data_IF_103914314780
#
_entry.id   IF_103914314780
#
_cell.length_a   1.000
_cell.length_b   1.000
_cell.length_c   1.000
_cell.angle_alpha   90.00
_cell.angle_beta   90.00
_cell.angle_gamma   90.00
#
_symmetry.space_group_name_H-M   'P 1'
#
loop_
_entity.id
_entity.type
_entity.pdbx_description
1 polymer ?
#
# COMPACT_ATOMS: atom_id res chain seq x y z
N UNK A 1 -8.41 -20.51 23.18
CA UNK A 1 -7.13 -20.88 21.84
C UNK A 1 -7.69 -22.23 20.84
N UNK A 2 -8.15 -23.04 21.33
CA UNK A 2 -8.51 -24.03 20.39
C UNK A 2 -9.16 -24.06 19.60
N UNK A 3 -10.27 -22.50 19.27
CA UNK A 3 -11.37 -21.91 18.32
C UNK A 3 -10.49 -21.18 17.45
N UNK A 4 -9.14 -20.85 17.21
CA UNK A 4 -7.99 -20.34 16.54
C UNK A 4 -7.50 -21.27 16.22
N UNK A 5 -7.22 -22.42 16.78
CA UNK A 5 -6.11 -23.41 16.25
C UNK A 5 -6.43 -23.90 15.10
N UNK A 6 -7.45 -24.16 14.83
CA UNK A 6 -7.96 -24.73 12.83
C UNK A 6 -8.31 -23.58 12.33
N UNK A 7 -8.39 -22.18 12.76
CA UNK A 7 -8.14 -21.49 11.75
C UNK A 7 -6.81 -20.84 11.00
N UNK A 8 -6.03 -21.00 12.17
CA UNK A 8 -4.13 -20.86 11.39
C UNK A 8 -4.05 -21.41 10.65
N UNK A 9 -4.94 -22.77 10.78
CA UNK A 9 -4.44 -24.04 9.39
C UNK A 9 -5.65 -23.56 7.84
N UNK A 10 -6.36 -22.70 8.22
CA UNK A 10 -7.58 -22.46 7.07
C UNK A 10 -6.47 -21.45 6.04
N UNK A 11 -6.23 -20.37 7.38
CA UNK A 11 -5.35 -19.56 6.74
C UNK A 11 -4.22 -20.15 5.46
N UNK A 12 -3.47 -20.81 6.59
CA UNK A 12 -2.10 -21.13 5.67
C UNK A 12 -2.21 -22.06 4.83
N UNK A 13 -3.48 -22.90 4.67
CA UNK A 13 -3.81 -23.87 3.69
C UNK A 13 -4.21 -22.66 2.28
N UNK A 14 -4.90 -21.63 2.63
CA UNK A 14 -5.24 -20.88 2.21
C UNK A 14 -4.27 -20.15 1.00
N UNK A 15 -3.16 -19.15 2.19
CA UNK A 15 -2.17 -19.35 1.84
C UNK A 15 -1.18 -19.86 0.70
N UNK A 16 -1.22 -21.21 0.83
CA UNK A 16 -0.56 -21.72 0.34
C UNK A 16 -1.09 -22.33 -0.94
N UNK A 17 -1.94 -22.51 -1.36
CA UNK A 17 -2.83 -22.75 -1.71
C UNK A 17 -2.63 -21.28 -3.50
N UNK A 18 -2.86 -20.20 -2.59
CA UNK A 18 -2.53 -18.86 -3.38
C UNK A 18 -1.00 -18.70 -4.17
N UNK A 19 -0.34 -18.88 -2.88
CA UNK A 19 1.38 -19.12 -3.34
C UNK A 19 1.19 -20.39 -4.58
N UNK A 20 0.92 -21.42 -4.78
CA UNK A 20 1.35 -22.18 -5.84
C UNK A 20 0.27 -22.11 -7.03
N UNK A 21 -1.06 -21.27 -7.08
CA UNK A 21 -1.49 -20.87 -7.85
C UNK A 21 -0.79 -19.50 -8.64
N UNK A 22 -0.15 -18.71 -7.88
CA UNK A 22 0.69 -17.66 -8.73
C UNK A 22 2.34 -17.81 -9.27
N UNK A 23 2.89 -18.39 -8.03
CA UNK A 23 4.17 -18.61 -8.41
C UNK A 23 5.14 -20.01 -8.69
N UNK A 24 3.66 -21.30 -8.46
CA UNK A 24 4.29 -22.28 -8.94
C UNK A 24 4.64 -23.42 -7.34
N UNK A 25 4.93 -24.46 -8.54
CA UNK A 25 5.50 -25.53 -6.64
C UNK A 25 6.52 -24.94 -6.49
N UNK A 26 7.69 -24.76 -6.93
CA UNK A 26 8.58 -23.96 -6.37
C UNK A 26 9.14 -22.69 -6.08
N UNK A 27 8.57 -22.36 -4.56
CA UNK A 27 8.71 -20.95 -4.54
C UNK A 27 9.94 -19.83 -4.04
N UNK A 28 9.93 -18.99 -5.19
CA UNK A 28 11.06 -17.63 -4.80
C UNK A 28 11.49 -18.25 -3.64
N UNK A 29 12.74 -17.26 -3.40
CA UNK A 29 13.37 -17.50 -1.85
C UNK A 29 13.00 -15.92 -1.16
N UNK A 30 12.53 -14.83 -2.14
CA UNK A 30 11.63 -13.97 -1.61
C UNK A 30 10.26 -13.74 -1.34
N UNK A 31 9.67 -15.20 -1.91
CA UNK A 31 8.26 -15.50 -1.33
C UNK A 31 8.48 -15.94 0.13
N UNK A 32 9.36 -16.93 -0.19
CA UNK A 32 9.65 -17.95 1.72
C UNK A 32 9.88 -17.09 2.52
N UNK A 33 10.95 -16.14 2.61
CA UNK A 33 11.78 -15.36 3.50
C UNK A 33 10.69 -14.47 3.77
N UNK A 34 9.73 -13.80 3.03
CA UNK A 34 8.58 -12.94 3.16
C UNK A 34 7.36 -13.07 4.41
N UNK A 35 6.92 -14.65 3.74
CA UNK A 35 6.29 -15.70 4.39
C UNK A 35 6.41 -16.09 5.79
N UNK A 36 7.81 -16.36 5.66
CA UNK A 36 8.01 -17.01 7.14
C UNK A 36 8.31 -15.61 8.11
N UNK A 37 8.52 -14.96 7.74
CA UNK A 37 8.96 -13.77 8.73
C UNK A 37 7.63 -12.88 8.87
N UNK A 38 6.41 -12.63 8.08
CA UNK A 38 5.47 -12.07 8.32
C UNK A 38 4.43 -13.01 9.93
N UNK A 39 4.78 -14.39 8.85
CA UNK A 39 3.83 -15.49 9.92
C UNK A 39 4.23 -15.52 11.27
N UNK A 40 5.88 -15.69 11.62
CA UNK A 40 6.67 -15.81 12.62
C UNK A 40 5.95 -14.24 13.59
N UNK A 41 5.57 -12.82 12.88
CA UNK A 41 4.92 -11.94 14.00
C UNK A 41 3.44 -11.55 14.20
N UNK A 42 2.77 -12.54 13.04
CA UNK A 42 1.30 -12.74 13.09
C UNK A 42 1.23 -13.33 14.52
N UNK A 43 1.93 -14.70 14.39
CA UNK A 43 1.67 -15.34 15.61
C UNK A 43 2.37 -14.96 16.62
N UNK A 44 3.81 -14.38 16.54
CA UNK A 44 3.75 -13.50 18.35
C UNK A 44 2.98 -12.60 18.99
N UNK A 45 2.26 -11.89 17.89
CA UNK A 45 1.23 -10.81 17.99
C UNK A 45 -0.54 -11.65 17.76
N UNK A 46 -0.42 -12.53 17.85
CA UNK A 46 -2.02 -12.98 17.66
C UNK A 46 -2.68 -12.18 16.84
N UNK A 47 -2.48 -11.64 15.90
CA UNK A 47 -3.08 -10.79 14.55
C UNK A 47 -3.73 -12.06 13.90
N UNK A 48 -4.01 -13.06 14.37
CA UNK A 48 -4.52 -14.16 13.26
C UNK A 48 -6.43 -13.91 13.72
N UNK A 49 -6.63 -13.52 14.27
CA UNK A 49 -8.01 -13.38 14.75
C UNK A 49 -8.34 -11.60 13.80
N UNK A 50 -7.35 -10.78 13.61
CA UNK A 50 -7.44 -9.58 12.36
C UNK A 50 -7.76 -10.43 11.33
N UNK A 51 -6.74 -10.95 11.07
CA UNK A 51 -7.13 -11.78 9.34
C UNK A 51 -8.33 -12.42 9.63
N UNK A 52 -9.20 -13.06 10.88
CA UNK A 52 -10.44 -14.08 10.92
C UNK A 52 -11.29 -12.81 10.21
N UNK A 53 -11.38 -11.69 10.84
CA UNK A 53 -12.40 -10.58 11.16
C UNK A 53 -12.35 -10.23 9.78
N UNK A 54 -11.35 -9.65 8.67
CA UNK A 54 -11.08 -9.32 7.58
C UNK A 54 -11.67 -10.25 6.80
N UNK A 55 -11.34 -11.71 6.88
CA UNK A 55 -11.59 -12.62 5.81
C UNK A 55 -13.01 -12.29 5.73
N UNK A 56 -14.03 -12.93 6.78
CA UNK A 56 -15.47 -12.58 7.18
C UNK A 56 -15.67 -11.03 6.32
N UNK A 57 -15.21 -9.70 6.44
CA UNK A 57 -15.90 -8.67 5.90
C UNK A 57 -15.82 -8.93 4.58
N UNK A 58 -14.29 -9.67 4.04
CA UNK A 58 -14.45 -9.83 2.35
C UNK A 58 -15.33 -10.94 1.98
N UNK A 59 -16.04 -11.83 2.75
CA UNK A 59 -17.10 -12.88 2.52
C UNK A 59 -18.44 -12.01 2.39
N UNK A 60 -18.64 -11.09 3.47
CA UNK A 60 -19.68 -10.19 3.68
C UNK A 60 -19.87 -9.35 2.24
N UNK A 61 -19.15 -8.81 2.15
CA UNK A 61 -18.66 -7.83 0.68
C UNK A 61 -18.98 -8.19 -0.67
N UNK A 62 -18.40 -9.45 -0.76
CA UNK A 62 -18.47 -10.22 -2.20
C UNK A 62 -19.91 -10.91 -1.96
N UNK A 63 -20.64 -11.26 -1.25
CA UNK A 63 -21.76 -11.53 -1.19
C UNK A 63 -23.21 -10.37 -1.69
N UNK A 64 -22.17 -9.51 -1.07
CA UNK A 64 -23.45 -8.02 -1.35
C UNK A 64 -22.86 -7.59 -3.02
N UNK A 65 -21.93 -7.64 -3.51
CA UNK A 65 -21.24 -7.23 -4.42
C UNK A 65 -21.00 -6.11 -4.43
N UNK A 66 -20.87 -5.34 -2.26
CA UNK A 66 -20.12 -4.40 -2.12
C UNK A 66 -18.66 -4.69 -2.20
N UNK A 67 -17.80 -3.49 -1.97
CA UNK A 67 -16.30 -3.25 -1.79
C UNK A 67 -15.78 -2.98 -0.38
N UNK A 68 -14.84 -3.32 -0.19
CA UNK A 68 -13.58 -2.78 1.05
C UNK A 68 -12.69 -2.40 0.60
N UNK A 69 -11.58 -1.75 1.63
CA UNK A 69 -10.52 -1.26 1.48
C UNK A 69 -9.95 -1.68 3.26
N UNK A 70 -8.71 -2.22 3.60
CA UNK A 70 -7.83 -1.75 4.67
C UNK A 70 -6.76 -1.15 4.44
N UNK A 71 -6.52 -0.01 5.62
CA UNK A 71 -5.47 1.25 5.83
C UNK A 71 -4.86 0.67 7.25
N UNK A 72 -3.92 1.04 7.50
CA UNK A 72 -3.04 0.68 8.71
C UNK A 72 -1.95 -0.22 8.56
N UNK A 73 -1.56 -1.13 9.35
CA UNK A 73 -0.24 -1.33 9.29
C UNK A 73 -0.19 -2.63 8.44
N UNK A 74 -1.37 -4.23 8.25
CA UNK A 74 -1.77 -4.70 7.42
C UNK A 74 -2.09 -4.42 5.58
N UNK A 75 -2.04 -3.33 5.52
CA UNK A 75 -1.85 -3.26 4.28
C UNK A 75 -0.51 -3.24 3.49
N UNK A 76 0.57 -3.11 4.37
CA UNK A 76 1.82 -3.61 3.68
C UNK A 76 1.59 -4.95 3.96
N UNK A 77 0.92 -5.79 4.02
CA UNK A 77 1.29 -7.22 4.32
C UNK A 77 1.04 -8.40 3.43
N UNK A 78 2.17 -9.14 3.09
CA UNK A 78 2.41 -10.10 1.81
C UNK A 78 0.78 -10.99 2.30
N UNK A 79 1.02 -11.65 3.19
CA UNK A 79 -0.21 -12.47 3.55
C UNK A 79 -1.56 -11.36 3.74
N UNK A 80 -1.67 -10.33 3.72
CA UNK A 80 -3.16 -9.68 3.61
C UNK A 80 -3.01 -9.58 1.93
N UNK A 81 -2.67 -9.65 1.13
CA UNK A 81 -2.42 -9.55 -0.62
C UNK A 81 -2.95 -10.84 -0.75
N UNK A 82 -2.13 -12.06 -0.14
CA UNK A 82 -2.53 -13.59 -0.75
C UNK A 82 -3.80 -13.98 -0.35
N UNK A 83 -4.59 -13.13 0.88
CA UNK A 83 -5.81 -13.82 1.26
C UNK A 83 -6.64 -12.63 0.42
N UNK A 84 -6.45 -11.91 -0.03
CA UNK A 84 -7.08 -10.82 -1.20
C UNK A 84 -8.00 -9.92 -0.58
N UNK A 85 -7.27 -9.08 0.88
CA UNK A 85 -7.25 -8.48 1.25
C UNK A 85 -6.74 -6.96 1.08
N UNK A 86 -5.76 -7.06 0.44
CA UNK A 86 -5.08 -6.16 -0.01
C UNK A 86 -5.14 -6.18 -1.51
N UNK A 87 -5.46 -5.34 -2.29
CA UNK A 87 -4.66 -5.15 -3.70
C UNK A 87 -3.70 -5.15 -4.14
N UNK A 88 -2.62 -4.21 -3.19
CA UNK A 88 -1.11 -4.31 -3.26
C UNK A 88 -0.03 -5.11 -3.23
N UNK A 89 0.62 -5.74 -3.82
CA UNK A 89 1.87 -6.56 -3.53
C UNK A 89 3.06 -5.92 -3.33
N UNK A 90 3.26 -6.56 -1.86
CA UNK A 90 4.16 -5.54 -0.95
C UNK A 90 6.11 -6.12 -1.25
N UNK A 91 5.67 -6.96 -2.26
CA UNK A 91 7.06 -7.52 -2.55
C UNK A 91 7.63 -6.48 -3.67
N UNK A 92 9.24 -6.84 -3.96
CA UNK A 92 9.71 -5.95 -4.70
C UNK A 92 9.13 -6.12 -6.27
N UNK A 93 9.70 -5.15 -6.71
CA UNK A 93 9.14 -5.39 -8.67
C UNK A 93 9.47 -6.59 -8.67
N UNK A 94 8.62 -7.11 -9.64
CA UNK A 94 8.65 -8.68 -10.32
C UNK A 94 8.07 -8.64 -11.37
N UNK A 95 8.45 -9.71 -12.53
CA UNK A 95 7.51 -10.56 -13.65
C UNK A 95 6.87 -11.65 -13.03
N UNK A 96 5.18 -11.64 -13.32
CA UNK A 96 4.98 -13.36 -13.25
C UNK A 96 4.53 -13.64 -14.30
N UNK A 97 4.86 -15.18 -15.04
CA UNK A 97 4.20 -15.97 -15.92
C UNK A 97 3.17 -16.16 -15.56
N UNK A 98 1.69 -15.96 -15.87
CA UNK A 98 0.50 -16.71 -15.86
C UNK A 98 -0.03 -18.22 -16.05
N UNK A 99 0.97 -18.42 -17.25
CA UNK A 99 0.85 -19.93 -18.02
C UNK A 99 1.69 -20.81 -17.15
N UNK A 100 2.98 -20.69 -17.18
CA UNK A 100 4.21 -21.58 -16.88
C UNK A 100 4.40 -21.32 -14.87
N UNK A 101 4.01 -20.09 -14.49
CA UNK A 101 4.25 -19.66 -12.89
C UNK A 101 5.61 -18.97 -12.85
N UNK A 102 6.47 -19.03 -13.84
CA UNK A 102 7.95 -18.47 -14.00
C UNK A 102 7.80 -16.94 -13.08
N UNK A 103 8.73 -16.67 -12.21
CA UNK A 103 8.93 -15.66 -11.97
C UNK A 103 10.30 -14.90 -11.55
N UNK A 104 10.53 -13.79 -11.82
CA UNK A 104 11.93 -13.14 -11.77
C UNK A 104 11.82 -11.82 -10.79
N UNK A 105 12.18 -11.63 -10.27
CA UNK A 105 12.35 -9.99 -8.96
C UNK A 105 13.31 -9.30 -9.80
N UNK A 106 13.48 -8.15 -9.93
CA UNK A 106 13.93 -7.20 -10.61
C UNK A 106 14.85 -6.80 -9.61
N UNK A 107 16.53 -6.38 -9.32
CA UNK A 107 17.65 -6.18 -8.40
C UNK A 107 17.74 -4.67 -9.27
N UNK A 108 17.67 -4.44 -10.56
CA UNK A 108 17.52 -2.82 -10.62
C UNK A 108 17.35 -2.23 -10.56
N UNK A 109 17.66 -0.49 -10.09
CA UNK A 109 17.22 0.71 -9.84
C UNK A 109 16.50 1.62 -10.44
N UNK A 110 16.24 0.85 -11.89
CA UNK A 110 15.51 1.61 -12.92
C UNK A 110 14.46 1.80 -12.35
N UNK A 111 13.18 0.60 -12.12
CA UNK A 111 11.96 0.59 -11.65
C UNK A 111 11.76 0.38 -10.35
N UNK A 112 10.97 1.47 -9.88
CA UNK A 112 10.49 1.83 -8.64
C UNK A 112 9.45 0.90 -8.08
N UNK A 113 8.20 0.66 -9.11
CA UNK A 113 7.49 -0.59 -8.84
C UNK A 113 7.04 -1.71 -10.32
N UNK A 114 6.40 -2.60 -10.47
CA UNK A 114 6.41 -3.57 -11.16
C UNK A 114 5.24 -3.00 -12.36
N UNK A 115 4.21 -1.92 -11.74
CA UNK A 115 3.88 -1.37 -13.07
C UNK A 115 4.24 -0.68 -14.04
N UNK A 116 5.63 -0.54 -13.56
CA UNK A 116 6.65 0.91 -14.17
C UNK A 116 7.88 -0.36 -14.83
N UNK A 117 7.86 -1.79 -15.10
CA UNK A 117 8.35 -2.47 -15.27
C UNK A 117 8.07 -2.55 -17.52
N UNK A 118 8.82 -2.87 -18.29
CA UNK A 118 8.63 -3.00 -19.80
C UNK A 118 8.03 -4.31 -19.94
N UNK A 119 7.11 -4.50 -20.73
CA UNK A 119 6.71 -5.53 -21.25
C UNK A 119 7.68 -6.21 -21.79
N UNK A 120 7.77 -7.86 -21.25
CA UNK A 120 8.45 -8.97 -21.93
C UNK A 120 7.73 -10.27 -22.10
N UNK A 121 8.27 -11.00 -22.55
CA UNK A 121 7.72 -12.63 -23.03
C UNK A 121 8.02 -13.34 -21.81
N UNK A 122 7.70 -14.10 -21.75
CA UNK A 122 8.53 -15.20 -20.58
C UNK A 122 9.78 -15.98 -21.32
N UNK A 123 10.84 -16.43 -20.76
CA UNK A 123 11.82 -16.62 -20.70
C UNK A 123 11.22 -18.62 -21.22
N UNK A 124 10.40 -18.83 -20.61
CA UNK A 124 10.11 -20.08 -20.47
C UNK A 124 9.27 -20.82 -21.60
N UNK A 125 7.88 -20.16 -21.55
CA UNK A 125 7.05 -20.79 -22.53
C UNK A 125 6.64 -19.48 -23.34
N UNK A 126 6.96 -18.34 -23.27
CA UNK A 126 6.96 -17.13 -24.38
C UNK A 126 5.54 -16.18 -24.29
N UNK A 127 4.74 -16.53 -23.17
CA UNK A 127 3.65 -16.02 -22.72
C UNK A 127 3.70 -14.80 -22.27
N UNK A 128 3.01 -13.72 -22.62
CA UNK A 128 3.33 -12.40 -22.41
C UNK A 128 2.95 -12.25 -20.57
N UNK A 129 4.29 -11.40 -19.69
CA UNK A 129 4.51 -11.99 -18.30
C UNK A 129 3.76 -10.72 -17.49
N UNK A 130 3.12 -10.81 -16.99
CA UNK A 130 2.45 -9.55 -16.00
C UNK A 130 3.49 -9.37 -15.08
N UNK A 131 3.18 -7.97 -14.34
CA UNK A 131 3.94 -6.97 -13.74
C UNK A 131 3.27 -7.06 -11.88
N UNK A 132 3.98 -6.75 -11.26
CA UNK A 132 3.42 -6.68 -9.82
C UNK A 132 5.12 -6.32 -8.73
N UNK A 133 4.49 -5.76 -7.67
CA UNK A 133 5.48 -5.66 -6.54
C UNK A 133 5.55 -4.15 -6.35
N UNK A 134 5.44 -3.75 -4.97
CA UNK A 134 5.63 -2.01 -5.11
C UNK A 134 6.45 -1.60 -3.61
N UNK A 135 7.56 -2.42 -3.52
CA UNK A 135 8.75 -2.61 -2.84
C UNK A 135 7.96 -2.02 -1.45
N UNK A 136 7.30 -2.40 -0.72
CA UNK A 136 6.92 -1.86 0.33
C UNK A 136 7.76 -2.78 1.56
N UNK A 137 8.43 -2.13 2.50
CA UNK A 137 9.11 -2.79 3.54
C UNK A 137 8.77 -3.62 5.15
N UNK A 138 8.43 -4.60 5.21
CA UNK A 138 7.85 -5.35 6.42
C UNK A 138 8.18 -4.60 7.34
N UNK A 139 9.31 -3.89 7.84
CA UNK A 139 9.51 -3.29 8.87
C UNK A 139 8.27 -2.46 9.61
N UNK A 140 7.99 -1.64 8.45
CA UNK A 140 6.83 -1.00 9.05
C UNK A 140 5.31 -1.34 9.22
N UNK A 141 5.38 -2.77 8.87
CA UNK A 141 3.92 -3.88 9.27
C UNK A 141 4.18 -3.93 10.75
N UNK A 142 5.26 -3.59 11.61
CA UNK A 142 5.26 -3.69 13.35
C UNK A 142 5.78 -3.48 13.67
N UNK A 143 5.25 -1.48 13.72
CA UNK A 143 5.77 -0.48 14.66
C UNK A 143 5.96 -0.62 15.50
N UNK A 144 6.82 0.05 16.47
CA UNK A 144 7.19 -0.53 17.91
C UNK A 144 6.32 0.24 18.53
N UNK A 145 5.90 -0.49 19.60
CA UNK A 145 4.61 -0.15 20.41
C UNK A 145 3.30 0.90 19.88
N UNK A 146 2.47 0.00 18.90
CA UNK A 146 1.34 0.39 18.25
C UNK A 146 0.67 -0.83 18.37
N UNK A 147 -0.35 -0.82 19.61
CA UNK A 147 -1.93 -1.72 19.45
C UNK A 147 -2.28 -2.12 17.97
N UNK A 148 -2.29 -3.02 18.06
CA UNK A 148 -2.98 -3.54 16.36
C UNK A 148 -4.09 -2.79 16.36
N UNK A 149 -4.43 -2.26 14.85
CA UNK A 149 -5.24 -1.35 14.54
C UNK A 149 -5.46 -1.97 13.41
N UNK A 150 -6.33 -2.26 12.82
CA UNK A 150 -6.73 -1.75 11.50
C UNK A 150 -7.77 -1.12 10.89
N UNK A 151 -7.62 0.14 10.48
CA UNK A 151 -8.67 0.61 9.65
C UNK A 151 -10.12 -0.06 8.43
N UNK A 152 -10.78 -0.03 8.23
CA UNK A 152 -11.55 -0.84 7.75
C UNK A 152 -12.27 0.05 7.11
N UNK A 153 -12.38 0.44 5.59
CA UNK A 153 -13.42 1.19 5.26
C UNK A 153 -14.53 -0.19 4.11
N UNK A 154 -15.81 0.09 4.46
CA UNK A 154 -16.70 -0.70 3.73
C UNK A 154 -17.72 0.45 2.73
N UNK A 155 -18.61 0.09 2.09
CA UNK A 155 -19.98 0.27 1.28
C UNK A 155 -21.07 0.53 2.59
N UNK A 156 -21.85 1.21 2.79
CA UNK A 156 -22.89 1.49 3.75
C UNK A 156 -24.09 0.35 3.74
N UNK A 157 -23.92 -0.73 2.51
CA UNK A 157 -25.11 -1.93 2.26
C UNK A 157 -24.28 -3.02 3.54
N UNK A 158 -22.83 -2.77 3.46
CA UNK A 158 -22.33 -3.86 3.94
C UNK A 158 -22.01 -3.78 5.41
N UNK A 159 -21.74 -2.44 6.10
CA UNK A 159 -21.33 -1.70 7.12
C UNK A 159 -22.53 -2.62 8.34
N UNK A 160 -23.79 -2.56 8.35
CA UNK A 160 -24.70 -3.33 9.31
C UNK A 160 -24.42 -4.89 9.40
N UNK A 161 -23.74 -5.08 8.50
CA UNK A 161 -23.95 -6.58 8.86
C UNK A 161 -22.32 -7.33 8.95
N UNK A 162 -21.28 -6.32 8.57
CA UNK A 162 -20.17 -6.56 9.28
C UNK A 162 -19.91 -5.98 10.47
N UNK A 163 -20.91 -5.05 11.29
CA UNK A 163 -20.84 -4.80 12.41
C UNK A 163 -21.57 -6.12 13.27
N UNK A 164 -22.87 -6.77 12.84
CA UNK A 164 -23.00 -7.89 13.55
C UNK A 164 -22.00 -8.77 13.33
N UNK A 165 -21.47 -9.46 12.38
CA UNK A 165 -20.70 -10.06 12.13
C UNK A 165 -19.59 -10.41 13.49
N UNK A 166 -18.77 -9.00 13.33
CA UNK A 166 -17.78 -8.80 14.03
C UNK A 166 -17.96 -8.90 15.81
N UNK A 167 -19.55 -8.41 15.87
CA UNK A 167 -19.75 -8.82 17.81
C UNK A 167 -20.24 -10.28 17.69
N UNK A 168 -21.00 -10.56 16.86
CA UNK A 168 -22.40 -11.95 16.84
C UNK A 168 -21.82 -13.18 16.89
N UNK A 169 -20.48 -12.98 15.78
CA UNK A 169 -20.05 -14.40 15.15
C UNK A 169 -18.34 -14.03 15.59
N UNK A 170 -17.97 -12.88 15.73
CA UNK A 170 -16.01 -13.01 16.28
C UNK A 170 -16.42 -12.72 17.38
N UNK A 171 -17.33 -11.87 18.24
CA UNK A 171 -16.39 -11.63 19.79
C UNK A 171 -15.75 -10.65 20.09
N UNK A 172 -16.29 -9.69 19.13
CA UNK A 172 -15.32 -8.49 19.45
C UNK A 172 -16.60 -7.72 19.99
N UNK A 173 -16.22 -6.70 21.16
CA UNK A 173 -16.83 -5.54 21.73
C UNK A 173 -16.56 -4.47 21.11
N UNK A 174 -18.14 -3.45 20.52
CA UNK A 174 -18.33 -2.68 20.77
C UNK A 174 -17.19 -1.33 21.49
N UNK A 175 -16.55 -0.33 21.26
CA UNK A 175 -16.24 0.61 21.91
C UNK A 175 -16.67 1.62 21.42
N UNK A 176 -17.37 2.52 22.86
CA UNK A 176 -17.74 3.96 22.58
C UNK A 176 -17.09 5.10 22.50
N UNK A 177 -16.76 5.36 21.57
CA UNK A 177 -16.25 6.77 20.94
C UNK A 177 -16.85 7.55 19.61
N UNK A 178 -17.85 8.13 20.10
CA UNK A 178 -18.84 8.59 19.13
C UNK A 178 -18.18 9.57 18.56
N UNK A 179 -16.90 9.89 18.05
CA UNK A 179 -16.42 11.12 17.25
C UNK A 179 -16.02 10.41 15.80
N UNK A 180 -16.43 11.52 14.90
CA UNK A 180 -16.40 11.20 13.16
C UNK A 180 -16.89 10.07 12.61
N UNK A 181 -17.95 9.60 13.13
CA UNK A 181 -18.88 8.74 12.26
C UNK A 181 -18.28 7.20 12.11
N UNK A 182 -16.90 6.59 12.93
CA UNK A 182 -16.22 5.72 13.20
C UNK A 182 -17.28 4.56 14.21
N UNK A 183 -17.13 3.77 13.98
CA UNK A 183 -17.13 2.20 14.78
C UNK A 183 -16.17 1.57 14.72
N UNK A 184 -15.92 1.54 16.52
CA UNK A 184 -14.47 0.76 16.83
C UNK A 184 -14.91 -0.92 17.37
N UNK A 185 -14.26 -1.43 16.98
CA UNK A 185 -14.44 -2.79 17.60
C UNK A 185 -12.90 -3.21 18.21
N UNK A 186 -13.15 -3.74 19.42
CA UNK A 186 -11.80 -4.39 20.26
C UNK A 186 -11.93 -6.12 20.63
N UNK A 187 -11.38 -6.81 20.48
CA UNK A 187 -11.31 -7.93 20.91
C UNK A 187 -11.08 -8.41 21.91
N UNK A 188 -11.37 -9.07 22.90
CA UNK A 188 -11.00 -9.61 24.31
C UNK A 188 -9.38 -9.61 24.38
N UNK A 189 -8.68 -9.17 25.37
CA UNK A 189 -7.78 -9.90 25.71
C UNK A 189 -6.62 -8.46 26.21
N UNK A 190 -5.24 -8.95 26.74
CA UNK A 190 -4.17 -7.82 26.58
C UNK A 190 -3.66 -7.84 25.30
N UNK A 191 -3.28 -6.34 24.40
CA UNK A 191 -2.71 -6.25 23.23
C UNK A 191 -3.68 -6.52 22.33
N UNK A 192 -4.92 -6.55 22.61
CA UNK A 192 -6.42 -6.81 21.57
C UNK A 192 -6.44 -6.05 20.61
N UNK A 193 -7.08 -6.78 19.05
CA UNK A 193 -6.79 -5.84 18.03
C UNK A 193 -7.50 -4.98 17.80
N UNK A 194 -7.74 -3.88 17.57
CA UNK A 194 -8.94 -2.97 17.31
C UNK A 194 -9.40 -3.07 15.91
N UNK A 195 -10.53 -2.66 15.48
CA UNK A 195 -10.82 -2.94 14.06
C UNK A 195 -11.78 -1.46 14.15
N UNK A 196 -11.25 -0.30 13.38
CA UNK A 196 -12.17 1.16 13.26
C UNK A 196 -12.70 1.16 11.62
N UNK A 197 -13.83 0.33 11.80
CA UNK A 197 -14.77 0.51 10.67
C UNK A 197 -15.40 1.90 10.14
N UNK A 198 -15.13 2.25 8.97
CA UNK A 198 -15.63 3.17 8.47
C UNK A 198 -16.71 2.83 7.11
N UNK A 199 -17.82 3.46 7.44
CA UNK A 199 -18.61 3.77 6.35
C UNK A 199 -17.83 4.49 5.06
N UNK A 200 -17.96 4.53 4.09
CA UNK A 200 -17.01 4.69 2.82
C UNK A 200 -17.66 4.85 1.49
N UNK A 201 -18.92 5.71 0.87
CA UNK A 201 -20.04 6.46 0.03
C UNK A 201 -18.85 6.15 -1.68
N UNK A 202 -17.13 6.79 -1.30
CA UNK A 202 -16.87 6.72 -2.83
C UNK A 202 -16.70 5.39 -3.03
N UNK A 203 -16.77 3.78 -2.22
CA UNK A 203 -16.56 2.64 -2.43
C UNK A 203 -18.28 2.01 -3.13
N UNK A 204 -18.91 2.91 -2.59
CA UNK A 204 -20.41 2.49 -3.12
C UNK A 204 -20.48 3.42 -4.44
N UNK A 205 -19.74 4.42 -5.26
CA UNK A 205 -19.91 4.64 -6.72
C UNK A 205 -18.67 4.12 -6.94
N UNK A 206 -18.00 3.29 -7.08
CA UNK A 206 -16.88 2.49 -7.45
C UNK A 206 -17.22 0.86 -7.49
N UNK A 207 -17.90 0.46 -6.82
CA UNK A 207 -18.73 -0.74 -6.69
C UNK A 207 -19.58 -0.06 -7.95
N UNK A 208 -20.41 0.42 -7.74
CA UNK A 208 -21.81 1.05 -8.87
C UNK A 208 -21.09 1.26 -10.73
N UNK A 209 -20.11 1.53 -10.41
CA UNK A 209 -18.70 1.65 -12.08
C UNK A 209 -18.60 0.89 -12.17
N UNK A 210 -17.88 -0.36 -11.74
CA UNK A 210 -17.66 -1.58 -12.34
C UNK A 210 -18.70 -2.21 -12.67
N UNK A 211 -20.07 -2.19 -11.74
CA UNK A 211 -21.15 -2.93 -12.07
C UNK A 211 -21.91 -2.25 -13.42
N UNK A 212 -21.88 -1.11 -13.34
CA UNK A 212 -22.43 -0.54 -14.82
C UNK A 212 -21.17 -1.10 -16.16
N UNK A 213 -20.24 -1.07 -15.83
CA UNK A 213 -19.01 -1.49 -16.80
C UNK A 213 -18.89 -2.82 -17.23
N UNK A 214 -19.23 -2.99 -16.34
CA UNK A 214 -19.44 -4.79 -16.72
C UNK A 214 -18.28 -5.72 -16.26
N UNK A 215 -17.49 -5.12 -15.37
CA UNK A 215 -15.65 -5.32 -15.90
C UNK A 215 -15.57 -5.51 -14.22
N UNK A 216 -14.46 -7.13 -13.86
CA UNK A 216 -14.04 -7.20 -12.48
C UNK A 216 -13.02 -6.06 -12.61
N UNK A 217 -12.70 -5.13 -11.09
CA UNK A 217 -11.33 -4.85 -10.96
C UNK A 217 -10.06 -5.39 -10.59
N UNK A 218 -9.87 -6.37 -10.69
CA UNK A 218 -8.92 -7.25 -10.79
C UNK A 218 -8.18 -7.28 -12.15
N UNK A 219 -9.35 -7.22 -13.35
CA UNK A 219 -8.90 -6.98 -14.85
C UNK A 219 -8.04 -5.67 -14.89
N UNK A 220 -8.59 -4.70 -14.55
CA UNK A 220 -7.79 -3.59 -14.67
C UNK A 220 -6.62 -3.41 -13.52
N UNK A 221 -5.07 -3.50 -14.56
CA UNK A 221 -4.03 -3.73 -14.09
C UNK A 221 -3.34 -2.34 -14.20
N UNK A 222 -2.65 -1.74 -13.69
CA UNK A 222 -1.82 -0.81 -13.64
C UNK A 222 -0.31 -0.90 -14.36
N UNK A 223 -0.32 0.02 -15.32
CA UNK A 223 0.69 -0.47 -16.20
C UNK A 223 1.22 0.80 -17.12
N UNK A 224 2.53 1.14 -16.98
CA UNK A 224 2.91 2.25 -17.51
C UNK A 224 3.02 2.38 -18.97
N UNK A 225 2.90 1.32 -19.41
CA UNK A 225 2.85 1.77 -21.19
C UNK A 225 1.57 2.22 -21.30
N UNK A 226 0.85 2.33 -20.64
CA UNK A 226 -1.09 3.05 -20.60
C UNK A 226 -1.12 4.52 -20.24
N UNK A 227 0.22 4.86 -19.39
CA UNK A 227 0.38 5.91 -18.64
C UNK A 227 0.25 7.32 -19.50
N UNK A 228 0.98 7.13 -20.79
CA UNK A 228 1.04 8.31 -21.70
C UNK A 228 -0.34 8.44 -22.10
N UNK A 229 -1.44 7.28 -22.64
CA UNK A 229 -2.58 7.43 -23.08
C UNK A 229 -3.61 7.93 -22.31
N UNK A 230 -3.54 7.94 -20.61
CA UNK A 230 -4.25 7.69 -19.52
C UNK A 230 -4.09 9.41 -19.04
N UNK A 231 -2.76 9.95 -19.20
CA UNK A 231 -2.30 11.00 -18.14
C UNK A 231 -3.41 11.96 -18.20
N UNK A 232 -4.07 12.37 -19.09
CA UNK A 232 -4.78 13.51 -19.25
C UNK A 232 -6.06 13.01 -17.70
N UNK A 233 -6.76 12.00 -18.06
CA UNK A 233 -7.70 11.45 -17.91
C UNK A 233 -7.22 11.12 -15.68
N UNK A 234 -6.41 10.37 -15.44
CA UNK A 234 -5.60 10.31 -14.64
C UNK A 234 -5.48 11.29 -13.97
N UNK A 235 -4.36 12.31 -14.21
CA UNK A 235 -4.46 14.33 -13.42
C UNK A 235 -5.54 14.55 -13.27
N UNK A 236 -6.94 14.40 -13.94
CA UNK A 236 -8.23 14.69 -14.07
C UNK A 236 -8.53 13.99 -12.62
N UNK A 237 -8.77 12.95 -12.79
CA UNK A 237 -8.91 12.05 -11.84
C UNK A 237 -8.21 12.49 -10.30
N UNK A 238 -7.07 12.63 -9.93
CA UNK A 238 -6.39 12.93 -9.03
C UNK A 238 -6.94 14.14 -8.47
N UNK A 239 -6.78 15.39 -9.54
CA UNK A 239 -7.03 16.80 -9.08
C UNK A 239 -8.62 16.50 -8.93
N UNK A 240 -10.08 15.75 -8.88
CA UNK A 240 -10.86 15.67 -8.64
C UNK A 240 -10.86 15.16 -6.56
N UNK A 241 -10.01 14.27 -6.78
CA UNK A 241 -9.99 13.72 -5.55
C UNK A 241 -9.50 14.24 -4.90
N UNK A 242 -8.68 15.27 -4.86
CA UNK A 242 -7.40 15.77 -4.14
C UNK A 242 -7.27 17.09 -4.75
N UNK A 243 -8.10 18.26 -4.80
CA UNK A 243 -8.04 19.54 -5.27
C UNK A 243 -6.32 20.42 -5.06
N UNK A 244 -6.45 20.20 -3.99
CA UNK A 244 -4.98 20.65 -3.23
C UNK A 244 -3.62 20.78 -4.37
N UNK A 245 -3.60 19.38 -4.73
CA UNK A 245 -2.41 19.13 -5.89
C UNK A 245 -1.90 19.59 -7.13
N UNK A 246 -3.05 20.16 -7.52
CA UNK A 246 -3.24 20.85 -8.89
C UNK A 246 -1.45 21.37 -9.00
N UNK A 247 -1.33 22.08 -8.42
CA UNK A 247 0.06 23.00 -8.44
C UNK A 247 1.27 21.50 -8.29
N UNK A 248 1.11 20.20 -8.28
CA UNK A 248 1.83 19.45 -8.57
C UNK A 248 1.64 19.16 -9.76
N UNK A 249 0.13 18.46 -9.98
CA UNK A 249 -0.20 17.58 -11.82
C UNK A 249 0.55 19.22 -12.56
N UNK A 250 0.44 19.98 -12.17
CA UNK A 250 0.83 21.50 -13.15
C UNK A 250 2.04 21.82 -13.35
N UNK A 251 3.08 21.60 -12.48
CA UNK A 251 4.45 21.49 -12.43
C UNK A 251 5.46 20.16 -12.60
N UNK A 252 4.90 19.11 -13.24
CA UNK A 252 5.43 17.99 -13.43
C UNK A 252 4.13 16.95 -14.41
N UNK A 253 5.03 16.54 -14.94
CA UNK A 253 3.94 15.36 -16.09
C UNK A 253 4.00 14.06 -15.31
N UNK A 254 2.97 13.35 -15.34
CA UNK A 254 2.84 11.83 -15.17
C UNK A 254 3.42 11.30 -16.42
N UNK A 255 4.75 10.36 -15.51
CA UNK A 255 5.31 9.61 -16.76
C UNK A 255 5.28 8.20 -16.71
N UNK A 256 5.17 7.83 -15.47
CA UNK A 256 5.13 6.10 -14.74
C UNK A 256 4.19 5.96 -13.52
N UNK A 257 3.98 5.24 -13.17
CA UNK A 257 3.08 4.50 -12.48
C UNK A 257 4.05 5.25 -11.07
N UNK A 258 5.04 5.50 -10.80
CA UNK A 258 5.98 5.59 -9.59
C UNK A 258 5.86 7.04 -9.58
N UNK A 259 5.76 8.01 -10.21
CA UNK A 259 4.73 9.25 -10.37
C UNK A 259 3.55 9.06 -9.45
N UNK A 260 3.01 8.43 -9.55
CA UNK A 260 1.08 8.49 -9.14
C UNK A 260 1.27 8.15 -8.17
N UNK A 261 2.51 7.21 -7.40
CA UNK A 261 2.22 6.76 -5.90
C UNK A 261 3.14 8.16 -5.07
N UNK A 262 4.01 8.90 -5.90
CA UNK A 262 4.75 10.10 -5.60
C UNK A 262 3.57 11.16 -5.48
N UNK A 263 2.83 11.61 -6.01
CA UNK A 263 2.10 12.44 -6.13
C UNK A 263 1.15 12.61 -5.12
N UNK A 264 0.60 11.36 -4.76
CA UNK A 264 -0.14 10.85 -3.49
C UNK A 264 0.46 10.94 -2.43
N UNK A 265 1.77 10.49 -2.08
CA UNK A 265 3.39 10.36 -1.23
C UNK A 265 2.80 11.83 -0.49
N UNK A 266 3.61 12.83 -1.09
CA UNK A 266 3.50 14.26 -1.00
C UNK A 266 2.10 14.70 -0.98
N UNK A 267 0.66 14.61 -1.38
CA UNK A 267 -0.50 14.67 -0.76
C UNK A 267 -0.71 14.76 0.62
N UNK A 268 -0.73 13.32 0.70
CA UNK A 268 -0.58 12.59 2.47
C UNK A 268 0.04 12.98 2.97
N UNK A 269 1.26 13.67 3.36
CA UNK A 269 2.09 14.11 3.95
C UNK A 269 2.04 15.55 4.82
N UNK A 270 1.15 16.19 4.53
CA UNK A 270 0.33 16.93 5.64
C UNK A 270 1.11 18.24 5.91
N UNK A 271 1.08 18.99 5.06
CA UNK A 271 1.94 20.65 4.94
C UNK A 271 3.36 20.63 5.36
N UNK A 272 4.29 19.10 4.42
CA UNK A 272 5.54 18.94 4.57
C UNK A 272 5.91 19.69 3.19
N UNK A 273 4.56 19.75 2.46
CA UNK A 273 4.55 20.28 0.80
C UNK A 273 4.83 21.81 0.77
N UNK A 274 4.02 22.66 1.88
CA UNK A 274 4.10 23.98 1.77
C UNK A 274 5.35 25.25 2.35
N UNK A 275 6.47 24.22 2.72
CA UNK A 275 8.08 24.69 3.02
C UNK A 275 9.32 24.26 2.35
N UNK A 276 8.65 23.00 1.80
CA UNK A 276 9.75 22.34 0.77
C UNK A 276 9.72 21.48 -0.52
N UNK A 277 8.51 20.55 -0.43
CA UNK A 277 7.78 20.10 -1.59
C UNK A 277 7.76 20.82 -3.06
N UNK A 278 7.10 22.50 -2.35
CA UNK A 278 6.28 22.75 -3.57
C UNK A 278 7.85 24.05 -3.76
N UNK A 279 8.54 24.15 -3.48
CA UNK A 279 10.01 25.18 -3.61
C UNK A 279 10.74 23.88 -4.52
N UNK A 280 10.73 22.73 -3.86
CA UNK A 280 11.48 21.68 -4.53
C UNK A 280 11.34 21.76 -5.88
N UNK A 281 9.51 21.09 -6.22
CA UNK A 281 9.15 20.85 -7.90
C UNK A 281 9.44 21.99 -8.23
N UNK A 282 8.95 23.30 -8.09
CA UNK A 282 9.09 24.78 -8.75
C UNK A 282 10.72 25.11 -9.04
N UNK A 283 11.50 24.97 -8.18
CA UNK A 283 13.38 25.66 -8.33
C UNK A 283 14.01 24.30 -8.61
N UNK A 284 13.65 22.98 -8.88
CA UNK A 284 14.54 21.90 -9.35
C UNK A 284 13.74 21.36 -10.52
N UNK A 285 14.27 20.66 -11.40
CA UNK A 285 14.24 20.23 -12.49
C UNK A 285 14.32 18.28 -12.37
N UNK A 286 13.14 18.41 -11.47
CA UNK A 286 13.25 16.74 -11.16
C UNK A 286 11.73 16.34 -11.22
N UNK A 287 11.70 14.65 -11.10
CA UNK A 287 10.80 14.03 -11.40
C UNK A 287 10.02 14.03 -10.18
N UNK A 288 8.86 13.83 -10.35
CA UNK A 288 8.14 13.46 -8.85
C UNK A 288 8.24 11.94 -8.25
N UNK A 289 9.11 10.90 -8.95
CA UNK A 289 9.31 9.71 -8.60
C UNK A 289 10.73 9.94 -7.65
N UNK A 290 11.47 11.09 -7.96
CA UNK A 290 12.59 11.52 -7.27
C UNK A 290 12.95 11.96 -6.08
N UNK A 291 11.01 12.17 -5.55
CA UNK A 291 10.75 13.12 -4.04
C UNK A 291 10.98 12.09 -2.85
N UNK A 292 10.77 12.85 -1.65
CA UNK A 292 10.80 12.51 -0.63
C UNK A 292 9.37 11.84 -0.47
N UNK A 293 8.78 11.01 -0.31
CA UNK A 293 7.06 11.31 -0.76
C UNK A 293 6.48 9.66 0.38
N UNK A 294 7.40 8.89 0.69
CA UNK A 294 6.85 7.96 1.76
C UNK A 294 8.18 7.35 2.69
N UNK A 295 7.27 6.82 4.03
CA UNK A 295 8.79 6.86 4.53
C UNK A 295 9.09 5.28 4.59
N UNK A 296 8.74 4.58 3.41
CA UNK A 296 9.64 3.26 2.60
C UNK A 296 10.46 4.23 1.88
N UNK A 297 10.24 4.88 0.93
CA UNK A 297 11.29 5.38 0.03
C UNK A 297 12.40 6.02 0.97
N UNK A 298 12.70 6.72 1.73
CA UNK A 298 13.72 6.90 2.88
C UNK A 298 14.10 5.59 2.77
N UNK A 299 13.38 4.92 3.65
CA UNK A 299 14.40 3.41 4.00
C UNK A 299 15.04 2.47 2.80
N UNK A 300 14.23 2.93 1.88
CA UNK A 300 14.66 1.97 0.10
C UNK A 300 15.98 2.71 -0.28
N UNK A 301 16.19 4.08 -0.49
CA UNK A 301 16.78 4.82 -0.46
C UNK A 301 17.97 4.49 0.30
N UNK A 302 18.32 4.38 1.61
CA UNK A 302 19.40 4.59 2.39
C UNK A 302 19.55 2.53 2.52
N UNK A 303 19.13 1.34 2.08
CA UNK A 303 19.52 0.55 2.21
C UNK A 303 20.11 -0.22 0.66
N UNK A 304 19.40 0.75 -0.58
CA UNK A 304 20.23 0.57 -1.95
C UNK A 304 21.51 1.34 -2.02
N UNK A 305 21.73 2.28 -1.05
CA UNK A 305 22.93 3.17 -1.12
C UNK A 305 24.22 1.77 0.10
N UNK A 306 23.49 1.01 0.37
CA UNK A 306 24.86 0.21 2.07
C UNK A 306 24.78 0.87 2.99
N UNK A 307 22.98 1.52 3.45
CA UNK A 307 23.02 1.31 5.28
C UNK A 307 22.70 -0.02 5.65
N UNK A 308 22.59 -0.31 6.61
CA UNK A 308 22.20 -1.15 7.52
C UNK A 308 20.54 -0.97 7.61
N UNK A 309 19.83 -2.38 7.69
CA UNK A 309 18.05 -2.22 7.91
C UNK A 309 17.89 -1.27 8.84
N UNK A 310 18.23 -2.00 9.84
CA UNK A 310 17.84 -1.51 11.25
C UNK A 310 17.67 -0.01 11.22
N UNK A 311 19.27 0.35 10.88
CA UNK A 311 19.61 2.03 10.93
C UNK A 311 18.80 2.75 9.96
N UNK A 312 18.57 2.28 9.06
CA UNK A 312 17.60 2.68 8.05
C UNK A 312 15.65 2.53 8.06
N UNK A 313 15.47 1.83 8.74
CA UNK A 313 14.28 1.76 9.58
C UNK A 313 14.23 2.96 10.76
N UNK A 314 15.41 2.83 11.60
CA UNK A 314 15.56 3.89 12.60
C UNK A 314 14.98 5.69 12.41
N UNK A 315 15.68 5.97 11.45
CA UNK A 315 15.87 7.13 10.40
C UNK A 315 14.87 7.28 9.53
N UNK A 316 14.18 6.26 8.96
CA UNK A 316 13.43 6.54 7.92
C UNK A 316 11.89 6.83 9.23
N UNK A 317 11.90 5.82 10.28
CA UNK A 317 10.72 6.21 11.07
C UNK A 317 10.67 7.09 11.61
N UNK A 318 11.96 7.94 12.49
CA UNK A 318 12.21 9.53 13.11
C UNK A 318 11.68 10.52 11.73
N UNK A 319 12.24 10.11 10.64
CA UNK A 319 11.98 11.65 9.48
C UNK A 319 9.99 11.60 9.45
N UNK A 320 9.50 10.35 9.07
CA UNK A 320 8.29 9.87 8.81
C UNK A 320 7.37 10.66 10.63
N UNK A 321 8.06 10.56 11.51
CA UNK A 321 7.11 10.86 12.64
C UNK A 321 7.65 12.57 13.11
N UNK A 322 8.36 13.38 12.05
CA UNK A 322 8.45 14.69 11.91
C UNK A 322 9.61 15.16 13.15
N UNK A 323 10.35 13.65 13.54
CA UNK A 323 11.34 13.73 14.60
C UNK A 323 12.35 14.83 14.29
N UNK A 324 12.94 14.39 13.16
CA UNK A 324 14.19 15.06 12.46
C UNK A 324 14.10 16.80 11.65
N UNK A 325 12.72 17.17 12.07
CA UNK A 325 12.12 18.49 11.46
C UNK A 325 13.57 19.49 12.06
N UNK A 326 14.15 20.11 11.14
CA UNK A 326 15.10 21.33 11.39
C UNK A 326 16.45 20.96 11.69
N UNK A 327 16.73 19.40 11.44
CA UNK A 327 17.73 18.79 12.02
C UNK A 327 17.80 18.47 13.63
N UNK A 328 16.64 18.68 14.24
CA UNK A 328 16.50 18.98 15.72
C UNK A 328 16.63 17.24 16.52
N UNK A 329 16.99 16.31 15.81
CA UNK A 329 16.74 15.03 16.44
C UNK A 329 18.40 14.99 16.78
N UNK A 330 18.64 14.34 18.01
CA UNK A 330 20.16 14.69 18.89
C UNK A 330 20.92 13.53 17.75
N UNK A 331 20.62 12.44 17.09
CA UNK A 331 21.36 12.01 16.20
C UNK A 331 21.86 12.56 14.78
N UNK A 332 20.69 13.44 14.33
CA UNK A 332 21.43 13.92 13.27
C UNK A 332 22.48 14.57 12.49
N UNK A 333 23.17 14.90 13.42
CA UNK A 333 24.86 14.96 12.76
C UNK A 333 25.42 13.66 12.42
N UNK A 334 25.27 12.81 13.27
CA UNK A 334 25.73 11.23 13.07
C UNK A 334 25.49 10.86 11.73
N UNK A 335 23.80 11.15 11.52
CA UNK A 335 23.21 10.43 10.22
C UNK A 335 23.07 10.45 8.81
N UNK A 336 23.31 12.16 9.46
CA UNK A 336 23.50 13.16 7.98
C UNK A 336 24.64 12.88 7.36
N UNK A 337 25.90 12.90 8.34
CA UNK A 337 27.19 12.40 8.11
C UNK A 337 27.35 11.04 7.59
N UNK A 338 26.88 10.03 7.75
CA UNK A 338 26.71 8.63 7.50
C UNK A 338 25.76 8.94 6.13
N UNK A 339 24.94 9.45 5.88
CA UNK A 339 23.97 9.48 4.82
C UNK A 339 24.91 9.74 3.33
N UNK A 340 25.84 11.10 4.05
CA UNK A 340 26.97 11.99 2.94
C UNK A 340 28.21 10.57 2.80
N UNK A 341 28.21 10.40 3.43
CA UNK A 341 29.49 8.89 3.30
C UNK A 341 28.96 7.69 2.80
N UNK A 342 27.71 7.51 2.44
CA UNK A 342 27.15 6.44 1.91
C UNK A 342 26.67 7.23 0.71
N UNK A 343 26.52 8.33 -0.17
CA UNK A 343 26.22 9.20 -1.14
C UNK A 343 25.02 9.70 -1.32
N UNK A 344 24.40 9.88 -0.34
CA UNK A 344 22.80 10.08 -0.30
C UNK A 344 23.61 11.85 -0.55
N UNK A 345 22.43 12.11 -1.13
CA UNK A 345 22.62 14.01 -2.08
C UNK A 345 22.53 14.81 -0.96
N UNK A 346 22.84 15.55 -0.61
CA UNK A 346 22.94 17.05 0.39
C UNK A 346 20.79 17.15 0.56
N UNK A 347 20.52 17.44 -1.11
CA UNK A 347 19.36 18.11 -0.92
C UNK A 347 18.18 17.05 -0.72
N UNK A 348 18.65 15.55 -0.94
CA UNK A 348 17.23 14.60 -0.15
C UNK A 348 17.85 14.80 1.55
N UNK A 349 18.69 15.13 2.44
CA UNK A 349 19.15 14.92 3.90
C UNK A 349 18.17 16.20 4.15
N UNK A 350 18.21 17.48 3.43
CA UNK A 350 17.54 19.00 3.68
C UNK A 350 16.32 18.44 3.51
N UNK A 351 15.83 17.81 2.37
CA UNK A 351 14.26 17.62 2.46
C UNK A 351 13.80 16.42 2.97
N UNK A 352 14.42 15.89 4.15
CA UNK A 352 14.08 14.93 5.36
C UNK A 352 14.15 15.73 6.06
N UNK A 353 14.82 17.06 6.49
CA UNK A 353 14.65 18.18 7.78
C UNK A 353 13.67 18.85 7.64
N UNK A 354 12.64 19.02 6.45
CA UNK A 354 11.19 19.77 6.16
C UNK A 354 9.96 18.93 6.79
N UNK A 355 10.22 17.56 6.65
CA UNK A 355 9.77 16.45 6.63
C UNK A 355 8.56 16.62 8.10
N UNK A 356 7.18 17.01 7.81
CA UNK A 356 6.58 16.72 9.44
C UNK A 356 5.94 15.48 9.40
N UNK A 357 5.44 15.09 8.36
CA UNK A 357 4.68 13.78 8.61
C UNK A 357 5.28 12.78 6.69
N UNK A 358 5.50 11.04 6.85
CA UNK A 358 5.29 10.87 5.61
C UNK A 358 4.23 9.59 6.08
N UNK A 359 4.12 9.51 4.86
CA UNK A 359 2.44 8.54 4.65
C UNK A 359 3.11 6.97 4.35
N UNK A 360 2.67 5.81 4.36
CA UNK A 360 2.93 4.46 4.33
C UNK A 360 3.05 4.31 2.55
N UNK A 361 4.03 3.64 1.90
CA UNK A 361 4.10 3.59 0.26
C UNK A 361 3.25 2.95 0.31
N UNK A 362 2.29 1.85 0.91
CA UNK A 362 1.16 1.01 1.10
C UNK A 362 -0.02 1.93 0.56
N UNK A 363 -0.19 3.17 1.53
CA UNK A 363 -1.42 3.83 1.40
C UNK A 363 -1.32 5.03 -0.33
N UNK A 364 -0.12 4.65 -0.57
CA UNK A 364 0.01 6.19 -1.56
C UNK A 364 -0.34 5.25 -2.72
N UNK A 365 0.10 3.66 -3.42
CA UNK A 365 -0.09 2.37 -3.82
C UNK A 365 -1.51 2.44 -3.56
N UNK A 366 -1.87 1.72 -2.88
CA UNK A 366 -3.39 2.02 -2.79
C UNK A 366 -4.43 3.19 -3.27
N UNK A 367 -3.95 4.23 -3.36
CA UNK A 367 -4.44 5.40 -3.80
C UNK A 367 -4.11 5.73 -5.51
N UNK A 368 -3.19 5.40 -5.60
CA UNK A 368 -2.72 5.37 -7.04
C UNK A 368 -3.64 4.37 -7.87
N UNK A 369 -3.83 2.89 -7.55
CA UNK A 369 -4.06 2.03 -7.96
C UNK A 369 -5.23 2.38 -8.50
N UNK A 370 -6.16 2.88 -7.52
CA UNK A 370 -7.51 3.39 -7.38
C UNK A 370 -7.94 4.45 -8.38
N UNK A 371 -7.30 5.42 -8.23
CA UNK A 371 -6.79 6.88 -9.67
C UNK A 371 -6.85 6.28 -10.45
N UNK A 372 -6.13 4.89 -10.93
CA UNK A 372 -5.71 4.51 -12.02
C UNK A 372 -6.63 4.01 -12.71
N UNK A 373 -7.44 3.12 -11.70
CA UNK A 373 -8.60 2.51 -12.27
C UNK A 373 -10.07 3.09 -12.68
N UNK A 374 -10.34 4.19 -11.96
CA UNK A 374 -11.25 5.12 -11.77
C UNK A 374 -10.82 5.91 -13.30
N UNK A 375 -9.35 6.62 -13.35
CA UNK A 375 -9.27 6.88 -14.72
C UNK A 375 -9.34 6.27 -15.95
N UNK A 376 -9.10 4.90 -15.99
CA UNK A 376 -9.43 3.64 -17.26
C UNK A 376 -10.78 3.59 -17.52
N UNK A 377 -11.45 3.33 -16.06
CA UNK A 377 -13.15 3.14 -17.00
C UNK A 377 -13.67 4.10 -17.23
N UNK A 378 -13.28 5.30 -16.37
CA UNK A 378 -13.78 7.24 -17.35
C UNK A 378 -13.63 7.20 -18.85
N UNK A 379 -12.65 6.06 -19.05
CA UNK A 379 -11.80 6.38 -20.39
C UNK A 379 -12.72 5.31 -21.63
N UNK A 380 -12.76 4.24 -20.81
CA UNK A 380 -13.27 2.87 -21.57
C UNK A 380 -14.93 2.99 -21.89
N UNK A 381 -15.37 3.11 -20.53
CA UNK A 381 -16.68 3.41 -20.60
C UNK A 381 -17.34 4.45 -19.60
N UNK A 382 -16.83 5.48 -20.02
CA UNK A 382 -17.74 6.95 -19.70
C UNK A 382 -19.11 7.07 -19.29
N UNK A 383 -20.22 6.05 -20.07
CA UNK A 383 -21.47 5.98 -19.28
C UNK A 383 -21.86 5.12 -17.50
N UNK A 384 -20.20 4.46 -17.15
CA UNK A 384 -20.57 4.44 -16.09
C UNK A 384 -20.51 5.17 -15.06
N UNK A 385 -20.18 6.03 -15.77
CA UNK A 385 -19.91 7.97 -14.42
C UNK A 385 -21.17 8.79 -14.44
N UNK A 386 -22.27 8.91 -15.70
CA UNK A 386 -23.37 9.25 -16.51
C UNK A 386 -24.41 9.38 -14.68
#
# INVERSE_FOLDING_TARGET
MEYFFGFYETINETIDKRCHEMYGDTLPKEITERLETEWAVLEERDWAVTLKALMEVKRICGEKGGRFFISGPLESSFIAYLLGLSDIDPLPPHYLCPECRHTEFQNDESSLCGPDLPDRLCPVCGAAMLKSGFDIQMEFLFPDRIWPYTELHCAADCLSEISRALKDTLGFIPVTKPEYGMLAFEFPGEDSPLINLYENKWLEHEALHYKTAGIDPSDIRPDASKIDSLRIDLAAEIKRSRPLIDPILSSAPINCFEDVIHIFGLDLSMMTWESNGEKLLRELIFAPKDTVSSRDDVFNKLVRHGMGRDKAYTIASAVRKGRCLHGEHRRWPEWEKEMHDIGIPDWYTESMKEVRYLPPRAKCAACAIRAYKAAWIRKHYPEAFS
#
